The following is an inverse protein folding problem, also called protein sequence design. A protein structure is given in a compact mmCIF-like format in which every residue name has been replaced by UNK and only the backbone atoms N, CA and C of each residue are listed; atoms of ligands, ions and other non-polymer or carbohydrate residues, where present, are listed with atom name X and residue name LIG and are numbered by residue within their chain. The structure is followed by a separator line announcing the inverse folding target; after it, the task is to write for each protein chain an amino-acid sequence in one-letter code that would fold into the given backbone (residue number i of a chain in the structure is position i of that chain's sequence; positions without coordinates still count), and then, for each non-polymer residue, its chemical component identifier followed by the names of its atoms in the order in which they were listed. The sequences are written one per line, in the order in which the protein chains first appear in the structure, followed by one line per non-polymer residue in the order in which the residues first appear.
data_IF_699584111099
#
_entry.id   IF_699584111099
#
_cell.length_a   1.000
_cell.length_b   1.000
_cell.length_c   1.000
_cell.angle_alpha   90.00
_cell.angle_beta   90.00
_cell.angle_gamma   90.00
#
_symmetry.space_group_name_H-M   'P 1'
#
loop_
_entity.id
_entity.type
_entity.pdbx_description
1 polymer ?
#
# COMPACT_ATOMS: atom_id res chain seq x y z
N UNK A 1 7.26 -18.93 11.14
CA UNK A 1 7.40 -17.72 10.90
C UNK A 1 7.36 -17.17 12.25
N UNK A 2 8.79 -16.83 12.53
CA UNK A 2 8.60 -15.74 13.54
C UNK A 2 7.74 -15.13 13.71
N UNK A 3 6.87 -14.89 14.53
CA UNK A 3 6.08 -13.62 14.62
C UNK A 3 5.97 -12.09 14.56
N UNK A 4 7.41 -12.23 14.95
CA UNK A 4 8.81 -11.06 15.08
C UNK A 4 8.81 -10.51 13.65
N UNK A 5 9.77 -11.39 12.74
CA UNK A 5 10.13 -11.51 11.78
C UNK A 5 9.11 -10.62 10.33
N UNK A 6 7.87 -11.31 10.73
CA UNK A 6 6.93 -11.64 9.82
C UNK A 6 6.04 -10.10 9.97
N UNK A 7 5.55 -9.39 10.96
CA UNK A 7 5.42 -8.66 11.10
C UNK A 7 6.55 -6.88 11.19
N UNK A 8 7.84 -7.07 10.74
CA UNK A 8 8.64 -6.51 10.19
C UNK A 8 8.82 -6.67 8.67
N UNK A 9 9.05 -7.47 8.46
CA UNK A 9 8.34 -7.64 6.52
C UNK A 9 7.32 -6.78 6.01
N UNK A 10 6.20 -7.02 7.19
CA UNK A 10 4.81 -6.60 6.11
C UNK A 10 5.21 -4.98 6.97
N UNK A 11 5.45 -4.45 8.09
CA UNK A 11 5.59 -3.28 8.16
C UNK A 11 6.72 -2.36 7.34
N UNK A 12 7.36 -2.74 7.00
CA UNK A 12 8.94 -2.38 6.49
C UNK A 12 8.25 -2.47 5.24
N UNK A 13 8.25 -3.56 4.37
CA UNK A 13 7.92 -3.43 3.68
C UNK A 13 6.57 -2.45 2.37
N UNK A 14 5.72 -2.79 3.59
CA UNK A 14 4.70 -1.42 3.21
C UNK A 14 4.88 0.28 3.31
N UNK A 15 6.05 0.05 4.09
CA UNK A 15 6.75 1.65 4.74
C UNK A 15 7.35 1.78 3.36
N UNK A 16 8.01 0.84 2.82
CA UNK A 16 9.06 1.28 1.32
C UNK A 16 8.30 1.35 0.34
N UNK A 17 7.27 0.58 -0.19
CA UNK A 17 6.54 1.14 -0.79
C UNK A 17 6.01 2.22 -0.91
N UNK A 18 4.56 2.89 -0.12
CA UNK A 18 4.57 4.23 0.04
C UNK A 18 5.46 5.19 -0.02
N UNK A 19 6.67 4.80 1.15
CA UNK A 19 7.55 5.99 0.41
C UNK A 19 7.91 6.51 -0.68
N UNK A 20 8.44 5.49 -1.74
CA UNK A 20 8.27 5.14 -2.90
C UNK A 20 7.56 5.82 -3.85
N UNK A 21 5.89 5.27 -3.21
CA UNK A 21 4.70 5.91 -4.19
C UNK A 21 4.52 7.70 -4.06
N UNK A 22 4.86 8.02 -2.75
CA UNK A 22 4.02 9.10 -2.19
C UNK A 22 5.24 10.34 -2.10
N UNK A 23 6.49 9.60 -1.57
CA UNK A 23 7.63 10.82 -1.41
C UNK A 23 9.01 10.77 -2.49
N UNK A 24 8.98 9.81 -2.89
CA UNK A 24 9.97 9.38 -4.24
C UNK A 24 9.52 9.63 -5.47
N UNK A 25 8.16 9.57 -5.67
CA UNK A 25 7.08 9.45 -6.68
C UNK A 25 8.20 8.62 -7.99
N UNK A 26 8.09 7.35 -7.30
CA UNK A 26 8.92 6.27 -7.92
C UNK A 26 8.47 4.91 -7.90
N UNK A 27 8.03 3.95 -8.79
CA UNK A 27 7.50 2.93 -8.67
C UNK A 27 8.40 1.37 -9.24
N UNK A 28 8.95 0.43 -8.22
CA UNK A 28 9.43 -0.10 -8.77
C UNK A 28 8.93 -1.39 -9.06
N UNK A 29 8.37 -1.75 -10.57
CA UNK A 29 7.29 -2.36 -11.61
C UNK A 29 7.31 -4.28 -10.91
N UNK A 30 8.27 -4.29 -10.25
CA UNK A 30 8.35 -5.72 -9.96
C UNK A 30 8.60 -6.15 -8.64
N UNK A 31 7.77 -5.39 -7.54
CA UNK A 31 7.79 -5.53 -5.81
C UNK A 31 7.27 -6.94 -5.72
N UNK A 32 7.66 -8.09 -6.38
CA UNK A 32 7.27 -9.47 -5.78
C UNK A 32 8.25 -9.89 -4.95
N UNK A 33 7.51 -11.02 -3.92
CA UNK A 33 7.98 -11.52 -2.94
C UNK A 33 9.71 -12.38 -3.31
N UNK A 34 10.13 -12.70 -3.99
CA UNK A 34 11.22 -13.02 -4.94
C UNK A 34 12.75 -11.97 -4.92
N UNK A 35 12.35 -10.87 -4.51
CA UNK A 35 12.79 -9.63 -4.87
C UNK A 35 12.90 -9.08 -4.01
N UNK A 36 12.17 -9.34 -2.44
CA UNK A 36 12.77 -9.36 -1.18
C UNK A 36 13.76 -9.77 -0.37
N UNK A 37 14.26 -10.05 0.17
CA UNK A 37 15.31 -10.52 1.39
C UNK A 37 15.34 -9.89 2.38
N UNK A 38 15.21 -11.04 3.50
CA UNK A 38 15.20 -10.77 4.93
C UNK A 38 16.74 -11.13 5.49
N UNK A 39 17.65 -10.11 5.76
CA UNK A 39 18.56 -10.34 6.67
C UNK A 39 18.59 -9.80 7.91
N UNK A 40 18.71 -11.29 8.89
CA UNK A 40 18.80 -11.27 10.11
C UNK A 40 19.98 -11.26 10.61
N UNK A 41 20.28 -10.09 11.39
CA UNK A 41 22.05 -9.87 11.98
C UNK A 41 22.35 -10.67 13.15
N UNK A 42 21.46 -10.91 13.61
CA UNK A 42 21.74 -12.17 15.24
C UNK A 42 22.22 -13.74 14.41
N UNK A 43 22.27 -13.99 13.27
CA UNK A 43 22.26 -15.55 12.50
C UNK A 43 23.98 -15.04 12.68
N UNK A 44 24.58 -13.59 12.38
CA UNK A 44 26.00 -13.93 12.15
C UNK A 44 26.56 -13.10 13.35
N UNK A 45 26.26 -12.99 14.25
CA UNK A 45 27.01 -12.69 15.56
C UNK A 45 27.43 -13.56 16.61
N UNK A 46 28.00 -14.92 15.87
CA UNK A 46 28.66 -15.94 16.46
C UNK A 46 29.86 -15.52 16.77
N UNK A 47 30.64 -14.43 16.44
CA UNK A 47 31.91 -13.95 16.45
C UNK A 47 32.08 -12.61 16.55
N UNK A 48 32.71 -11.63 17.55
CA UNK A 48 32.78 -10.08 18.04
C UNK A 48 32.16 -9.45 18.91
N UNK A 49 32.84 -9.57 19.98
CA UNK A 49 32.39 -8.79 21.18
C UNK A 49 31.96 -7.62 20.99
N UNK A 50 30.71 -6.89 21.01
CA UNK A 50 30.49 -5.72 21.23
C UNK A 50 29.41 -5.29 22.21
N UNK A 51 29.90 -4.77 23.39
CA UNK A 51 29.21 -4.58 24.75
C UNK A 51 28.47 -3.37 24.58
N UNK A 52 27.52 -3.42 23.10
CA UNK A 52 26.09 -2.60 23.82
C UNK A 52 24.93 -3.38 23.45
N UNK A 53 24.28 -3.19 25.36
CA UNK A 53 22.97 -3.56 25.21
C UNK A 53 22.11 -3.61 24.20
N UNK A 54 21.21 -4.59 23.89
CA UNK A 54 20.30 -5.15 22.70
C UNK A 54 18.77 -4.48 23.12
N UNK A 55 18.67 -3.04 23.04
CA UNK A 55 17.45 -2.63 22.48
C UNK A 55 17.17 -3.46 21.22
N UNK A 56 15.58 -3.97 21.57
CA UNK A 56 14.72 -4.55 21.16
C UNK A 56 14.58 -4.24 19.36
N UNK A 57 14.85 -5.40 18.02
CA UNK A 57 14.43 -5.81 17.37
C UNK A 57 15.70 -4.57 16.11
N UNK A 58 16.54 -4.63 16.52
CA UNK A 58 17.73 -3.77 15.70
C UNK A 58 18.45 -4.57 14.36
N UNK A 59 18.56 -6.07 14.22
CA UNK A 59 19.13 -6.61 13.74
C UNK A 59 18.71 -7.29 12.48
N UNK A 60 16.59 -6.79 11.81
CA UNK A 60 16.67 -7.26 10.62
C UNK A 60 16.68 -6.62 9.65
N UNK A 61 17.05 -6.59 8.83
CA UNK A 61 17.27 -5.73 7.35
C UNK A 61 16.77 -6.31 6.15
N UNK A 62 14.96 -5.14 5.58
CA UNK A 62 14.67 -5.41 4.18
C UNK A 62 16.06 -5.39 3.23
N UNK A 63 16.12 -6.47 2.12
CA UNK A 63 17.38 -6.25 0.84
C UNK A 63 16.60 -6.59 0.14
N UNK A 64 16.42 -5.70 -0.91
CA UNK A 64 15.82 -5.74 -2.45
C UNK A 64 16.75 -5.82 -3.25
N UNK A 65 17.00 -6.85 -4.16
CA UNK A 65 17.98 -7.68 -4.90
C UNK A 65 17.68 -6.87 -6.51
N UNK A 66 16.85 -6.58 -6.76
CA UNK A 66 16.15 -5.99 -7.99
C UNK A 66 16.01 -4.56 -8.20
N UNK A 67 16.07 -3.91 -9.37
CA UNK A 67 15.98 -2.38 -9.26
C UNK A 67 16.06 -2.64 -10.91
N UNK A 68 15.57 -3.01 -11.65
CA UNK A 68 16.24 -3.31 -13.23
C UNK A 68 14.88 -2.70 -14.24
N UNK A 69 13.77 -3.11 -13.24
CA UNK A 69 12.49 -2.50 -13.43
C UNK A 69 11.91 -1.36 -12.63
N UNK A 70 12.17 0.17 -12.86
CA UNK A 70 11.97 1.28 -12.42
C UNK A 70 11.48 2.50 -12.98
N UNK A 71 10.66 2.83 -12.80
CA UNK A 71 9.82 4.05 -13.45
C UNK A 71 9.43 5.51 -12.69
N UNK A 72 9.40 6.27 -12.91
CA UNK A 72 8.90 7.81 -12.28
C UNK A 72 7.58 7.50 -13.15
N UNK A 73 6.68 8.08 -12.26
CA UNK A 73 5.09 8.79 -12.65
C UNK A 73 5.59 9.99 -12.64
N UNK A 74 4.37 10.36 -14.00
CA UNK A 74 4.24 11.82 -13.81
C UNK A 74 2.95 12.33 -13.01
N UNK A 75 3.43 13.77 -13.03
CA UNK A 75 2.38 14.41 -11.79
C UNK A 75 0.87 13.82 -11.29
N UNK A 76 0.14 13.77 -13.01
CA UNK A 76 -1.01 13.20 -13.25
C UNK A 76 -1.18 11.56 -12.92
N UNK A 77 -0.27 11.37 -13.41
CA UNK A 77 -0.17 9.51 -12.98
C UNK A 77 -0.36 9.37 -11.47
N UNK A 78 0.08 10.12 -10.87
CA UNK A 78 1.30 9.78 -9.08
C UNK A 78 -0.50 10.57 -8.65
N UNK A 79 -1.12 11.60 -8.62
CA UNK A 79 -2.21 12.34 -8.02
C UNK A 79 -3.55 11.06 -8.20
N UNK A 80 -3.85 10.62 -9.71
CA UNK A 80 -5.01 9.77 -10.02
C UNK A 80 -4.62 8.73 -9.42
N UNK A 81 -3.53 7.67 -9.55
CA UNK A 81 -3.39 6.69 -8.26
C UNK A 81 -3.67 6.66 -6.98
N UNK A 82 -3.46 7.97 -6.35
CA UNK A 82 -3.36 8.48 -5.05
C UNK A 82 -4.89 8.82 -5.08
N UNK A 83 -5.43 9.35 -5.67
CA UNK A 83 -6.53 9.69 -5.49
C UNK A 83 -7.36 8.28 -5.27
N UNK A 84 -7.27 7.62 -5.98
CA UNK A 84 -7.81 6.56 -6.06
C UNK A 84 -7.72 5.55 -4.85
N UNK A 85 -6.29 5.40 -4.22
CA UNK A 85 -5.90 4.62 -2.82
C UNK A 85 -6.70 5.74 -1.65
N UNK A 86 -6.93 6.80 -1.82
CA UNK A 86 -7.91 7.66 -0.97
C UNK A 86 -9.18 7.64 -1.16
N UNK A 87 -10.02 7.09 -2.67
CA UNK A 87 -11.65 6.89 -2.47
C UNK A 87 -11.12 5.52 -2.23
N UNK A 88 -11.05 4.70 -2.16
CA UNK A 88 -10.96 3.08 -1.51
C UNK A 88 -10.62 3.73 0.44
N UNK A 89 -9.46 4.67 0.50
CA UNK A 89 -9.73 4.65 2.30
C UNK A 89 -11.04 5.34 2.38
N UNK A 90 -11.53 5.61 1.81
CA UNK A 90 -12.88 6.75 2.19
C UNK A 90 -14.27 6.23 2.15
N UNK A 91 -13.84 4.60 1.35
CA UNK A 91 -15.15 3.50 0.71
C UNK A 91 -16.11 4.74 0.04
N UNK A 92 -15.41 5.32 -1.21
CA UNK A 92 -16.06 6.15 -2.16
C UNK A 92 -15.69 5.59 -3.47
N UNK A 93 -16.78 4.53 -3.36
CA UNK A 93 -16.91 4.31 -5.27
C UNK A 93 -16.74 4.76 -6.16
N UNK A 94 -17.84 6.06 -6.59
CA UNK A 94 -17.74 6.53 -7.37
C UNK A 94 -16.53 7.68 -7.81
N UNK A 95 -15.76 8.01 -6.89
CA UNK A 95 -14.66 8.83 -6.84
C UNK A 95 -13.34 7.59 -7.45
N UNK A 96 -13.47 6.62 -7.02
CA UNK A 96 -12.36 5.51 -7.41
C UNK A 96 -12.60 5.17 -8.55
N UNK A 97 -14.17 5.13 -9.31
CA UNK A 97 -14.44 5.39 -10.70
C UNK A 97 -14.28 6.48 -11.81
N UNK A 98 -13.88 7.47 -11.02
CA UNK A 98 -13.72 8.68 -11.93
C UNK A 98 -12.50 8.50 -11.75
N UNK A 99 -11.54 8.46 -10.78
CA UNK A 99 -9.79 7.87 -11.10
C UNK A 99 -9.32 6.87 -11.94
N UNK A 100 -9.91 6.24 -12.04
CA UNK A 100 -9.54 4.90 -13.21
C UNK A 100 -9.82 5.45 -14.10
N UNK A 101 -10.98 6.13 -14.54
CA UNK A 101 -11.54 6.69 -16.21
C UNK A 101 -10.02 7.05 -16.26
N UNK A 102 -9.02 7.47 -15.25
CA UNK A 102 -8.22 8.50 -15.58
C UNK A 102 -7.10 7.77 -15.71
N UNK A 103 -6.86 6.69 -15.52
CA UNK A 103 -5.44 5.98 -16.16
C UNK A 103 -5.30 5.37 -17.12
N UNK A 104 -6.06 6.48 -18.19
CA UNK A 104 -5.30 6.10 -19.73
C UNK A 104 -6.00 7.40 -20.30
N UNK A 105 -5.26 8.85 -21.01
CA UNK A 105 -5.89 9.51 -22.09
C UNK A 105 -6.74 8.76 -23.14
N UNK A 106 -6.62 7.71 -23.44
CA UNK A 106 -7.13 6.93 -24.42
C UNK A 106 -8.07 6.02 -24.08
N UNK A 107 -9.51 6.78 -23.82
CA UNK A 107 -10.29 5.86 -23.67
C UNK A 107 -11.48 4.99 -24.50
N UNK A 108 -11.64 4.14 -24.23
CA UNK A 108 -12.60 3.36 -25.29
C UNK A 108 -14.06 3.78 -24.71
N UNK A 109 -14.25 4.07 -23.71
CA UNK A 109 -15.97 4.49 -23.15
C UNK A 109 -15.82 6.42 -23.00
N UNK A 110 -15.87 6.82 -24.37
CA UNK A 110 -15.74 7.77 -24.77
C UNK A 110 -16.92 8.45 -24.22
N UNK A 111 -18.29 7.93 -24.04
CA UNK A 111 -19.71 8.53 -23.93
C UNK A 111 -20.00 8.60 -22.62
N UNK A 112 -20.29 9.94 -22.36
CA UNK A 112 -20.81 10.29 -20.54
C UNK A 112 -21.86 9.21 -19.79
N UNK A 113 -22.45 8.25 -21.05
CA UNK A 113 -23.43 7.30 -20.15
C UNK A 113 -22.41 5.92 -19.70
N UNK A 114 -21.67 5.92 -20.37
CA UNK A 114 -20.56 4.63 -20.25
C UNK A 114 -20.11 5.06 -19.36
N UNK A 115 -19.70 6.01 -18.77
CA UNK A 115 -18.38 6.71 -17.97
C UNK A 115 -19.62 6.22 -16.93
N UNK A 116 -20.47 6.65 -16.76
CA UNK A 116 -21.53 7.09 -15.33
C UNK A 116 -22.44 5.56 -15.07
N UNK A 117 -22.04 4.53 -16.11
CA UNK A 117 -22.66 3.47 -15.72
C UNK A 117 -21.32 3.08 -14.99
N UNK A 118 -19.58 2.81 -15.57
CA UNK A 118 -18.76 2.09 -15.21
C UNK A 118 -19.05 2.33 -13.40
N UNK A 119 -19.19 4.23 -13.38
CA UNK A 119 -18.68 4.63 -11.84
C UNK A 119 -19.95 4.11 -11.08
N UNK A 120 -21.46 4.15 -11.36
CA UNK A 120 -22.48 3.43 -10.55
C UNK A 120 -21.84 1.70 -10.33
N UNK A 121 -21.35 1.25 -10.92
CA UNK A 121 -20.92 -0.31 -11.13
C UNK A 121 -19.84 -0.67 -10.23
N UNK A 122 -18.77 0.60 -9.85
CA UNK A 122 -17.62 0.82 -8.89
C UNK A 122 -18.48 1.16 -7.47
N UNK A 123 -19.54 2.20 -7.75
CA UNK A 123 -20.39 2.07 -6.43
C UNK A 123 -20.56 0.65 -5.39
N UNK A 124 -21.31 -0.44 -6.87
CA UNK A 124 -21.93 -1.66 -6.52
C UNK A 124 -20.49 -2.20 -5.28
N UNK A 125 -19.60 -2.46 -5.87
CA UNK A 125 -18.48 -2.79 -5.90
C UNK A 125 -17.67 -2.31 -4.45
N UNK A 126 -17.87 -1.34 -4.32
CA UNK A 126 -17.38 -0.54 -3.15
C UNK A 126 -18.34 -0.59 -1.56
N UNK A 127 -19.88 -0.99 -2.04
CA UNK A 127 -21.02 -1.22 -1.31
C UNK A 127 -20.67 -2.42 -0.55
N UNK A 128 -20.10 -3.95 -1.04
CA UNK A 128 -19.88 -4.84 -1.17
C UNK A 128 -18.65 -5.16 -0.18
N UNK A 129 -17.48 -4.92 -1.03
CA UNK A 129 -16.11 -5.16 -0.60
C UNK A 129 -15.50 -4.24 0.05
N UNK A 130 -15.79 -2.92 -0.04
CA UNK A 130 -14.98 -1.18 0.73
C UNK A 130 -15.74 -0.54 1.04
N UNK A 131 -15.57 -1.09 2.47
CA UNK A 131 -16.54 0.06 3.48
C UNK A 131 -15.72 1.13 3.85
N UNK A 132 -14.05 1.25 3.41
CA UNK A 132 -13.24 2.26 3.79
C UNK A 132 -12.67 2.12 5.18
N UNK A 133 -11.84 3.21 5.85
CA UNK A 133 -10.87 2.78 6.50
C UNK A 133 -11.80 1.83 7.90
N UNK A 134 -10.87 1.11 8.59
CA UNK A 134 -11.45 0.58 10.15
C UNK A 134 -12.78 -0.65 9.43
N UNK A 135 -12.68 -0.77 8.58
CA UNK A 135 -14.15 -1.82 8.04
C UNK A 135 -13.40 -3.23 7.74
N UNK A 136 -12.28 -3.59 8.28
CA UNK A 136 -11.92 -5.05 7.61
C UNK A 136 -11.24 -5.06 6.22
N UNK A 137 -11.04 -4.09 5.35
CA UNK A 137 -11.36 -4.13 3.83
C UNK A 137 -10.19 -5.16 3.40
N UNK A 138 -9.98 -6.24 2.54
CA UNK A 138 -9.32 -6.90 1.91
C UNK A 138 -8.76 -6.25 0.54
N UNK A 139 -7.89 -5.22 0.79
CA UNK A 139 -7.40 -4.59 -0.73
C UNK A 139 -7.42 -5.49 -1.82
N UNK A 140 -6.89 -6.80 -1.78
CA UNK A 140 -6.38 -7.80 -2.85
C UNK A 140 -8.21 -7.79 -3.50
N UNK A 141 -9.17 -8.21 -2.44
CA UNK A 141 -10.58 -8.61 -2.92
C UNK A 141 -10.67 -7.12 -3.98
N UNK A 142 -10.61 -6.33 -3.11
CA UNK A 142 -11.51 -4.75 -3.98
C UNK A 142 -10.64 -4.68 -4.95
N UNK A 143 -9.02 -4.68 -5.24
CA UNK A 143 -8.75 -4.60 -6.32
C UNK A 143 -8.88 -5.65 -7.49
N UNK A 144 -9.40 -6.78 -7.37
CA UNK A 144 -9.31 -8.43 -8.25
C UNK A 144 -11.14 -7.23 -8.77
N UNK A 145 -11.95 -7.31 -7.68
CA UNK A 145 -13.23 -7.06 -8.56
C UNK A 145 -13.27 -6.14 -9.28
N UNK A 146 -12.05 -4.65 -8.92
CA UNK A 146 -11.96 -3.54 -9.88
C UNK A 146 -11.40 -3.79 -10.96
N UNK A 147 -10.66 -4.49 -11.40
CA UNK A 147 -9.80 -5.00 -12.36
C UNK A 147 -11.28 -5.90 -13.33
N UNK A 148 -11.78 -6.89 -12.86
CA UNK A 148 -13.12 -7.26 -13.37
C UNK A 148 -14.09 -6.65 -14.05
N UNK A 149 -14.26 -5.01 -13.13
CA UNK A 149 -15.10 -4.12 -14.21
C UNK A 149 -14.15 -3.46 -14.89
N UNK A 150 -13.39 -3.19 -14.82
CA UNK A 150 -12.52 -2.35 -15.80
C UNK A 150 -12.42 -3.28 -17.25
N UNK A 151 -12.45 -4.53 -16.71
CA UNK A 151 -12.60 -5.23 -17.87
C UNK A 151 -13.72 -5.19 -18.30
N UNK A 152 -15.06 -5.36 -18.33
CA UNK A 152 -16.46 -5.69 -18.22
C UNK A 152 -16.93 -4.59 -19.21
N UNK A 153 -16.43 -3.14 -18.92
CA UNK A 153 -17.16 -1.89 -18.80
C UNK A 153 -16.07 -1.21 -20.63
N UNK A 154 -14.96 -2.41 -20.64
CA UNK A 154 -13.70 -2.12 -21.76
C UNK A 154 -13.18 -0.84 -21.50
N UNK A 155 -12.82 -0.33 -19.93
CA UNK A 155 -12.01 0.74 -19.52
C UNK A 155 -10.26 0.59 -20.03
N UNK A 156 -9.93 1.46 -20.57
CA UNK A 156 -8.38 1.25 -20.94
C UNK A 156 -7.59 1.84 -19.77
N UNK A 157 -6.46 1.05 -19.32
CA UNK A 157 -5.53 1.44 -18.06
C UNK A 157 -3.69 1.41 -19.14
N UNK A 158 -3.46 2.70 -18.55
CA UNK A 158 -1.71 2.33 -19.33
C UNK A 158 -1.04 1.50 -18.46
N UNK A 159 -0.32 1.15 -18.90
CA UNK A 159 0.97 0.11 -18.26
C UNK A 159 1.29 0.79 -16.83
N UNK A 160 1.54 1.53 -16.70
CA UNK A 160 2.53 2.18 -15.19
C UNK A 160 0.87 1.61 -13.89
N UNK A 161 0.04 2.12 -14.68
CA UNK A 161 -1.21 1.59 -13.37
C UNK A 161 -1.23 0.55 -13.16
N UNK A 162 -1.92 -0.28 -14.82
CA UNK A 162 -1.87 -1.45 -14.12
C UNK A 162 -0.33 -2.33 -13.40
N UNK A 163 0.39 -1.87 -13.24
CA UNK A 163 1.63 -2.25 -12.61
C UNK A 163 1.74 -1.97 -11.10
N UNK A 164 1.53 -0.54 -10.97
CA UNK A 164 1.02 -0.45 -9.60
C UNK A 164 -0.16 -1.45 -8.97
N UNK A 165 -1.38 -1.25 -9.27
CA UNK A 165 -2.45 -2.13 -9.20
C UNK A 165 -1.78 -3.82 -8.79
N UNK A 166 -0.60 -4.23 -9.91
CA UNK A 166 -0.35 -5.84 -9.49
C UNK A 166 0.92 -5.34 -8.01
N UNK A 167 1.48 -4.54 -7.99
CA UNK A 167 2.42 -4.12 -7.30
C UNK A 167 1.55 -4.09 -5.50
N UNK A 168 0.39 -3.57 -5.71
CA UNK A 168 -0.39 -3.64 -4.53
C UNK A 168 -0.76 -5.04 -4.21
N UNK A 169 -1.30 -5.85 -5.08
CA UNK A 169 -1.71 -7.27 -4.74
C UNK A 169 -0.29 -8.04 -4.48
N UNK A 170 0.89 -8.03 -4.70
CA UNK A 170 1.71 -8.84 -4.47
C UNK A 170 2.00 -8.44 -3.22
N UNK A 171 2.31 -7.19 -2.69
CA UNK A 171 2.24 -6.79 -1.68
C UNK A 171 1.58 -7.14 -0.51
N UNK A 172 -0.13 -6.69 -0.87
CA UNK A 172 -1.39 -7.58 -0.03
C UNK A 172 -0.60 -9.06 0.01
N UNK A 173 -0.77 -9.75 -0.93
CA UNK A 173 -0.77 -11.08 -0.78
C UNK A 173 0.42 -11.58 -0.05
N UNK A 174 1.37 -10.82 0.28
CA UNK A 174 2.36 -10.90 1.55
C UNK A 174 1.88 -11.19 2.73
N UNK A 175 1.79 -9.92 2.84
CA UNK A 175 0.98 -9.23 3.59
C UNK A 175 0.08 -10.20 4.56
N UNK A 176 -0.73 -10.86 3.92
CA UNK A 176 -2.46 -11.81 4.51
C UNK A 176 -1.01 -13.17 4.25
N UNK A 177 -0.28 -13.15 4.17
CA UNK A 177 0.44 -14.65 4.17
C UNK A 177 1.34 -15.00 5.20
N UNK A 178 1.46 -13.63 5.95
CA UNK A 178 2.59 -13.26 6.65
C UNK A 178 2.14 -13.12 7.73
N UNK A 179 0.75 -11.90 8.20
CA UNK A 179 0.15 -11.25 8.90
C UNK A 179 -1.17 -11.36 8.49
N UNK A 180 -1.81 -12.63 8.88
CA UNK A 180 -3.73 -11.93 8.22
C UNK A 180 -4.35 -10.86 8.63
N UNK A 181 -4.12 -10.86 10.09
CA UNK A 181 -5.28 -9.83 10.72
C UNK A 181 -4.06 -8.37 10.47
N UNK A 182 -3.15 -8.35 9.86
CA UNK A 182 -3.00 -7.01 9.34
C UNK A 182 -3.66 -6.70 8.09
N UNK A 183 -4.07 -4.71 8.40
CA UNK A 183 -4.69 -4.25 7.54
C UNK A 183 -3.58 -3.16 6.85
N UNK A 184 -3.56 -3.16 5.74
CA UNK A 184 -2.65 -2.46 4.92
C UNK A 184 -2.99 -1.12 4.35
N UNK A 185 -4.70 -0.97 4.12
CA UNK A 185 -5.28 -0.04 4.09
C UNK A 185 -5.25 1.26 5.03
N UNK A 186 -5.75 0.64 6.18
CA UNK A 186 -5.46 1.29 7.51
C UNK A 186 -4.32 1.85 8.09
N UNK A 187 -3.26 0.83 7.69
CA UNK A 187 -1.89 1.27 8.15
C UNK A 187 -1.64 2.47 7.07
N UNK A 188 -2.01 2.84 5.78
CA UNK A 188 -1.51 3.62 4.96
C UNK A 188 -2.64 4.83 5.37
N UNK A 189 -3.49 4.61 5.71
CA UNK A 189 -4.32 6.12 6.27
C UNK A 189 -3.45 7.91 6.72
N UNK A 190 -2.52 7.48 7.90
CA UNK A 190 -1.94 8.65 8.07
C UNK A 190 -0.68 9.15 6.57
N UNK A 191 -0.06 7.95 6.04
CA UNK A 191 0.21 8.82 4.77
C UNK A 191 -0.53 9.02 3.78
N UNK A 192 -1.68 8.87 3.33
CA UNK A 192 -2.79 8.99 2.56
C UNK A 192 -3.67 10.29 2.54
N UNK A 193 -3.37 10.65 3.96
CA UNK A 193 -4.10 11.95 4.21
C UNK A 193 -3.45 12.95 4.38
N UNK A 194 -2.08 13.09 4.28
CA UNK A 194 -1.38 14.57 4.26
C UNK A 194 -1.17 14.34 2.92
N UNK A 195 -1.35 13.64 1.94
CA UNK A 195 -1.14 13.54 0.47
C UNK A 195 -2.45 14.17 -0.35
N UNK A 196 -2.43 15.52 -0.15
CA UNK A 196 -3.26 16.50 -1.02
C UNK A 196 -2.61 17.17 -2.78
N UNK A 197 -2.48 16.90 -3.21
CA UNK A 197 -2.44 17.42 -4.67
C UNK A 197 -2.77 19.16 -4.25
N UNK A 198 -1.72 20.16 -4.93
CA UNK A 198 -1.70 21.30 -4.76
C UNK A 198 -0.78 22.11 -4.76
N UNK A 199 -0.53 23.63 -4.51
CA UNK A 199 0.44 24.12 -5.18
C UNK A 199 1.82 24.37 -4.64
N UNK A 200 3.02 24.60 -4.81
CA UNK A 200 4.18 24.41 -4.40
C UNK A 200 4.44 24.47 -2.75
N UNK A 201 3.95 25.45 -2.39
CA UNK A 201 3.52 25.69 -0.81
C UNK A 201 3.39 24.41 -0.16
N UNK A 202 2.27 23.55 -0.38
CA UNK A 202 2.00 22.09 0.09
C UNK A 202 2.59 21.24 -0.29
N UNK A 203 3.90 21.37 -1.19
CA UNK A 203 4.85 20.26 -1.50
C UNK A 203 5.83 20.77 -0.31
N UNK A 204 6.29 21.78 -0.04
CA UNK A 204 6.66 21.85 1.36
C UNK A 204 5.96 21.65 2.37
N UNK A 205 4.99 22.07 2.93
CA UNK A 205 4.45 21.56 4.08
C UNK A 205 4.12 20.05 4.38
N UNK A 206 3.87 19.11 3.05
CA UNK A 206 4.47 17.76 2.76
C UNK A 206 5.42 17.19 3.36
N UNK A 207 6.48 17.85 2.99
CA UNK A 207 7.84 17.46 3.38
C UNK A 207 8.49 17.54 4.39
N UNK A 208 7.43 18.73 5.47
CA UNK A 208 7.74 19.20 6.58
C UNK A 208 6.96 17.87 7.68
N UNK A 209 5.38 17.67 7.33
CA UNK A 209 4.35 17.15 7.59
C UNK A 209 4.76 15.52 7.52
N UNK A 210 5.49 14.84 6.67
CA UNK A 210 5.28 13.03 6.45
C UNK A 210 6.46 12.45 7.32
N UNK A 211 7.64 13.40 8.07
CA UNK A 211 8.05 12.43 9.00
C UNK A 211 7.35 12.28 10.18
N UNK A 212 6.50 13.22 10.69
CA UNK A 212 5.67 13.26 11.83
C UNK A 212 4.37 11.90 11.19
N UNK A 213 3.62 12.14 10.31
CA UNK A 213 2.98 11.18 9.68
C UNK A 213 3.24 9.86 9.88
N UNK A 214 4.95 9.42 9.40
CA UNK A 214 5.63 8.02 9.59
C UNK A 214 5.44 8.26 10.46
N UNK A 215 6.10 8.71 11.86
CA UNK A 215 5.81 8.53 12.74
C UNK A 215 4.57 8.29 13.38
N UNK A 216 3.39 8.37 13.17
CA UNK A 216 2.52 7.67 13.72
C UNK A 216 2.06 6.65 13.18
N UNK A 217 2.38 6.31 11.63
CA UNK A 217 2.21 5.06 11.18
C UNK A 217 2.57 4.25 12.29
N UNK A 218 4.13 4.56 11.99
CA UNK A 218 4.88 3.51 12.85
C UNK A 218 4.31 3.15 14.52
N UNK A 219 4.01 4.31 15.26
CA UNK A 219 3.06 4.08 16.81
C UNK A 219 1.96 2.99 16.14
N UNK A 220 0.95 3.14 15.25
CA UNK A 220 -0.21 2.83 14.56
C UNK A 220 0.08 1.06 14.55
N UNK A 221 1.11 0.94 14.00
CA UNK A 221 1.61 -0.35 13.97
C UNK A 221 2.43 -1.48 15.03
N UNK A 222 2.84 -0.29 15.90
CA UNK A 222 3.29 -0.94 17.15
C UNK A 222 2.63 -1.66 18.30
N UNK A 223 1.38 -0.56 18.40
CA UNK A 223 0.02 -0.93 18.84
C UNK A 223 -0.86 -2.14 18.28
N UNK A 224 -1.06 -1.88 16.98
CA UNK A 224 -1.57 -3.52 16.10
C UNK A 224 -1.11 -4.49 16.61
N UNK A 225 0.29 -4.48 16.63
CA UNK A 225 1.07 -5.57 16.70
C UNK A 225 1.22 -5.82 18.04
N UNK A 226 1.19 -5.11 18.73
CA UNK A 226 0.92 -5.37 20.51
C UNK A 226 -0.36 -6.34 21.23
N UNK A 227 -0.98 -5.63 20.21
CA UNK A 227 -2.51 -6.52 20.41
C UNK A 227 -2.30 -8.12 19.84
N UNK A 228 -2.01 -7.64 18.55
CA UNK A 228 -1.94 -9.55 18.35
C UNK A 228 -1.20 -10.02 18.91
N UNK A 229 0.12 -9.90 19.29
CA UNK A 229 0.73 -10.84 20.01
C UNK A 229 0.25 -11.07 21.51
N UNK A 230 -0.57 -10.14 22.58
CA UNK A 230 -1.40 -10.59 23.27
C UNK A 230 -2.10 -11.64 23.12
N UNK A 231 -3.50 -11.84 21.96
CA UNK A 231 -4.54 -12.26 21.62
C UNK A 231 -3.96 -13.90 21.14
N UNK A 232 -2.50 -13.92 20.71
CA UNK A 232 -1.86 -14.87 20.24
C UNK A 232 -1.36 -15.64 21.06
N UNK A 233 -0.98 -15.17 22.49
CA UNK A 233 -0.50 -15.57 24.03
C UNK A 233 -1.95 -16.40 24.51
N UNK A 234 -2.95 -15.43 24.64
CA UNK A 234 -4.03 -15.82 24.99
C UNK A 234 -4.56 -17.19 24.84
N UNK A 235 -3.97 -17.30 23.35
CA UNK A 235 -4.75 -18.63 22.41
C UNK A 235 -3.99 -19.62 22.86
N UNK A 236 -2.84 -19.98 23.77
CA UNK A 236 -1.84 -20.58 23.70
C UNK A 236 -1.87 -20.91 25.51
N UNK A 237 -2.61 -20.27 26.07
CA UNK A 237 -3.07 -20.69 27.63
C UNK A 237 -4.21 -21.16 27.49
#
# INVERSE_FOLDING_TARGET
VDLSLGQVVVSRGSDLYLQMLLKDNFMHADLHPGNILVQDKQAHLDSVDDDTTPEDGKSTRVVLVDAGMVARLRSNEQSNFIGFLQAMGNGDGWRAGECVLQFSDRQTCVKPTDRDAFCAAMVDIFTVYCRGYGTGVSVGQVLIEVLQCIRLHQVRIDVNYATLVINILCLHGLAEALQPDYNILDAAKPLLQVYRPGPVWRFLIRRLIYPTAQMVKRRKDAIVYRKMHREALEKRS
#
